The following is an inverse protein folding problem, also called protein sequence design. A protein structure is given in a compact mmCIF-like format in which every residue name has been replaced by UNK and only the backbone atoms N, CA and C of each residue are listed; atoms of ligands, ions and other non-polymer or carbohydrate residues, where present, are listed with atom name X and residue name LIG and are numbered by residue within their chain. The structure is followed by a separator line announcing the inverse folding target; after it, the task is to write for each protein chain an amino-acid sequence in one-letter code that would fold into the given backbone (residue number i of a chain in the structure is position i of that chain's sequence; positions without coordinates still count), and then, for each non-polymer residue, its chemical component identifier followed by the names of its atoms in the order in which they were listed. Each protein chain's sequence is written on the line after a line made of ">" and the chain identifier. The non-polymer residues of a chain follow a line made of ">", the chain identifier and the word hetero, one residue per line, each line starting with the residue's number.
data_IF_827164973645
#
_entry.id   IF_827164973645
#
_cell.length_a   1.000
_cell.length_b   1.000
_cell.length_c   1.000
_cell.angle_alpha   90.00
_cell.angle_beta   90.00
_cell.angle_gamma   90.00
#
_symmetry.space_group_name_H-M   'P 1'
#
loop_
_entity.id
_entity.type
_entity.pdbx_description
1 polymer ?
#
# COMPACT_ATOMS: atom_id res chain seq x y z
N UNK A 1 19.57 10.02 9.28
CA UNK A 1 20.13 8.86 9.72
C UNK A 1 21.19 8.55 10.43
N UNK A 2 20.98 7.53 11.78
CA UNK A 2 22.07 6.83 12.18
C UNK A 2 22.23 5.38 12.89
N UNK A 3 23.32 5.23 12.63
CA UNK A 3 24.08 3.84 13.06
C UNK A 3 24.33 3.54 14.53
N UNK A 4 23.58 3.33 15.26
CA UNK A 4 24.37 3.47 16.72
C UNK A 4 23.72 2.03 17.63
N UNK A 5 24.71 1.69 18.31
CA UNK A 5 24.49 0.18 19.01
C UNK A 5 22.80 0.90 20.37
N UNK A 6 21.61 0.42 20.37
CA UNK A 6 20.44 0.97 21.01
C UNK A 6 19.69 -0.47 20.90
N UNK A 7 18.50 0.38 22.21
CA UNK A 7 17.63 -0.50 22.51
C UNK A 7 16.45 0.28 22.09
N UNK A 8 15.25 -0.12 22.07
CA UNK A 8 14.04 0.34 21.99
C UNK A 8 12.91 -0.34 22.61
N UNK A 9 12.23 0.45 22.89
CA UNK A 9 10.59 -0.04 23.54
C UNK A 9 9.75 0.48 23.15
N UNK A 10 8.47 0.08 22.20
CA UNK A 10 7.00 0.84 21.74
C UNK A 10 6.34 0.59 22.62
N UNK A 11 5.00 1.11 22.61
CA UNK A 11 4.34 1.69 23.53
C UNK A 11 3.07 1.93 22.74
N UNK A 12 1.88 1.02 22.48
CA UNK A 12 0.90 1.32 21.78
C UNK A 12 -0.58 0.39 21.41
N UNK A 13 -0.68 0.10 20.25
CA UNK A 13 -1.58 -0.84 19.91
C UNK A 13 -1.27 -2.44 20.61
N UNK A 14 0.16 -2.53 20.55
CA UNK A 14 0.77 -3.77 21.39
C UNK A 14 2.52 -3.07 21.61
N UNK A 15 2.65 -3.95 23.07
CA UNK A 15 4.01 -3.28 23.21
C UNK A 15 4.78 -4.21 22.56
N UNK A 16 6.14 -4.13 22.31
CA UNK A 16 7.28 -4.22 21.90
C UNK A 16 8.68 -3.63 22.22
N UNK A 17 9.50 -4.92 22.31
CA UNK A 17 10.86 -4.46 22.88
C UNK A 17 11.92 -5.06 21.80
N UNK A 18 13.22 -4.17 21.62
CA UNK A 18 14.07 -4.70 20.82
C UNK A 18 15.17 -4.57 22.21
N UNK A 19 16.10 -5.77 21.92
CA UNK A 19 17.22 -5.81 22.45
C UNK A 19 18.54 -4.85 22.37
N UNK A 20 19.35 -4.55 22.87
CA UNK A 20 20.48 -3.84 22.73
C UNK A 20 21.29 -4.47 21.38
N UNK A 21 21.79 -3.42 20.25
CA UNK A 21 22.38 -4.35 19.17
C UNK A 21 22.79 -2.91 18.18
N UNK A 22 23.51 -3.31 17.09
CA UNK A 22 23.82 -2.22 16.25
C UNK A 22 22.29 -2.08 15.06
N UNK A 23 22.23 -1.27 15.31
CA UNK A 23 21.14 -0.33 14.39
C UNK A 23 20.75 0.32 13.00
N UNK A 24 20.34 0.62 12.26
CA UNK A 24 20.26 1.68 11.48
C UNK A 24 18.42 2.15 11.48
N UNK A 25 18.76 3.71 12.31
CA UNK A 25 17.78 4.33 12.57
C UNK A 25 17.52 5.42 11.23
N UNK A 26 16.14 5.41 11.06
CA UNK A 26 16.10 6.47 10.26
C UNK A 26 14.81 6.99 10.94
N UNK A 27 15.24 8.49 10.44
CA UNK A 27 14.43 9.60 10.82
C UNK A 27 13.60 10.63 9.31
N UNK A 28 12.84 10.34 8.83
CA UNK A 28 12.24 10.83 7.79
C UNK A 28 11.97 12.61 8.19
N UNK A 29 11.85 13.40 7.13
CA UNK A 29 11.76 14.85 7.10
C UNK A 29 9.87 15.06 7.51
N UNK A 30 8.90 14.14 7.19
CA UNK A 30 7.85 13.88 7.65
C UNK A 30 7.22 13.22 9.22
N UNK A 31 9.04 13.05 9.57
CA UNK A 31 8.44 12.74 11.50
C UNK A 31 8.45 11.05 11.19
N UNK A 32 8.13 10.22 10.21
CA UNK A 32 8.66 8.68 9.94
C UNK A 32 9.39 8.31 10.26
N UNK A 33 9.58 7.30 11.68
CA UNK A 33 10.83 6.63 12.32
C UNK A 33 11.13 5.23 11.96
N UNK A 34 12.15 4.73 12.00
CA UNK A 34 12.62 3.53 11.56
C UNK A 34 13.53 2.93 11.71
N UNK A 35 13.92 1.42 12.54
CA UNK A 35 14.82 0.53 12.89
C UNK A 35 14.97 -0.86 12.09
N UNK A 36 16.27 -0.74 11.62
CA UNK A 36 16.63 -1.59 10.87
C UNK A 36 17.55 -2.38 11.11
N UNK A 37 17.86 -3.89 11.22
CA UNK A 37 19.12 -4.60 11.04
C UNK A 37 19.46 -5.20 9.76
N UNK A 38 20.72 -5.57 10.07
CA UNK A 38 21.57 -5.79 8.89
C UNK A 38 20.72 -6.78 8.31
N UNK A 39 20.69 -7.93 8.66
CA UNK A 39 19.99 -9.30 8.44
C UNK A 39 18.49 -9.60 8.84
N UNK A 40 17.63 -9.83 8.29
CA UNK A 40 16.84 -10.96 8.60
C UNK A 40 15.35 -10.61 8.49
N UNK A 41 15.25 -9.74 7.87
CA UNK A 41 13.54 -8.75 7.22
C UNK A 41 14.20 -7.79 6.31
N UNK A 42 13.60 -7.33 5.43
CA UNK A 42 13.25 -6.71 4.36
C UNK A 42 12.15 -5.31 5.09
N UNK A 43 11.73 -5.62 6.04
CA UNK A 43 10.91 -4.47 6.73
C UNK A 43 11.63 -4.11 8.18
N UNK A 44 11.51 -2.71 8.50
CA UNK A 44 12.10 -2.16 10.05
C UNK A 44 11.69 -3.23 10.86
N UNK A 45 12.42 -3.44 11.88
CA UNK A 45 12.00 -4.27 13.39
C UNK A 45 11.48 -3.74 14.09
N UNK A 46 10.95 -2.08 13.94
CA UNK A 46 10.02 -1.52 14.87
C UNK A 46 10.45 0.01 13.78
N UNK A 47 8.92 0.68 13.62
CA UNK A 47 8.65 2.15 12.87
C UNK A 47 7.35 2.34 13.56
N UNK A 48 7.45 3.95 13.26
CA UNK A 48 6.30 4.72 13.49
C UNK A 48 5.79 5.43 12.48
N UNK A 49 4.59 5.55 11.88
CA UNK A 49 4.60 6.27 10.81
C UNK A 49 4.35 7.73 10.86
N UNK A 50 4.46 9.08 10.14
CA UNK A 50 3.85 10.20 10.50
C UNK A 50 2.74 10.07 10.67
N UNK A 51 2.00 11.34 11.26
CA UNK A 51 3.02 12.51 11.98
C UNK A 51 3.48 12.07 13.33
N UNK A 52 4.61 12.06 13.17
CA UNK A 52 5.46 12.04 14.44
C UNK A 52 5.91 13.25 15.40
N UNK A 53 5.91 13.02 16.85
CA UNK A 53 7.09 13.98 17.17
C UNK A 53 8.19 13.51 17.65
N UNK A 54 9.20 13.73 17.36
CA UNK A 54 10.63 13.13 17.82
C UNK A 54 11.56 14.28 19.21
N UNK A 55 11.31 13.61 20.03
CA UNK A 55 11.99 14.54 21.19
C UNK A 55 13.54 13.82 21.41
N UNK A 56 14.58 15.05 21.03
CA UNK A 56 16.00 14.56 21.38
C UNK A 56 16.28 14.30 23.01
N UNK A 57 16.93 13.42 23.69
CA UNK A 57 17.18 13.89 25.01
C UNK A 57 18.91 12.95 25.00
N UNK A 58 19.43 13.61 26.25
CA UNK A 58 20.80 13.07 25.89
C UNK A 58 21.36 11.54 25.99
N UNK A 59 20.75 10.66 26.06
CA UNK A 59 20.38 9.29 26.06
C UNK A 59 19.44 8.64 25.34
N UNK A 60 18.43 9.13 24.96
CA UNK A 60 17.39 8.77 24.25
C UNK A 60 16.76 9.37 23.02
N UNK A 61 15.98 8.62 22.25
CA UNK A 61 15.14 9.64 21.50
C UNK A 61 13.71 8.80 21.70
N UNK A 62 13.07 9.94 21.96
CA UNK A 62 11.38 9.73 22.28
C UNK A 62 10.95 9.77 21.51
N UNK A 63 10.01 8.83 20.18
CA UNK A 63 8.88 9.34 19.41
C UNK A 63 7.46 9.20 20.18
N UNK A 64 6.19 10.35 19.75
CA UNK A 64 5.00 10.05 19.94
C UNK A 64 4.69 10.47 18.69
N UNK A 65 3.22 9.67 18.82
CA UNK A 65 2.10 10.58 18.04
C UNK A 65 0.59 10.74 18.41
N UNK A 66 0.21 11.42 17.63
CA UNK A 66 -1.22 12.20 18.12
C UNK A 66 -2.32 11.07 18.57
N UNK A 67 -2.44 9.30 18.57
CA UNK A 67 -2.88 8.41 18.69
C UNK A 67 -2.42 8.16 20.31
N UNK A 68 -1.46 8.77 20.70
CA UNK A 68 -0.96 7.97 22.15
C UNK A 68 0.32 7.35 21.61
N UNK A 69 0.57 6.41 20.77
CA UNK A 69 1.79 5.38 20.69
C UNK A 69 3.51 6.35 21.13
N UNK A 70 4.23 5.52 21.78
CA UNK A 70 4.99 5.58 22.21
C UNK A 70 6.39 4.86 21.68
N UNK A 71 7.45 5.20 21.02
CA UNK A 71 8.78 4.51 20.81
C UNK A 71 9.55 5.54 21.31
N UNK A 72 10.39 4.92 22.31
CA UNK A 72 11.69 5.10 23.18
C UNK A 72 12.76 4.40 22.75
N UNK A 73 13.71 4.86 22.11
CA UNK A 73 15.35 4.17 21.37
C UNK A 73 16.36 4.77 22.11
N UNK A 74 16.89 4.05 23.31
CA UNK A 74 17.85 4.33 24.43
C UNK A 74 19.08 4.27 23.17
N UNK A 75 19.93 5.22 23.09
CA UNK A 75 21.12 5.14 22.28
C UNK A 75 22.36 4.42 23.25
N UNK A 76 23.14 3.66 23.01
CA UNK A 76 24.30 3.58 23.95
C UNK A 76 25.27 4.09 23.13
N UNK A 77 25.63 3.97 22.19
CA UNK A 77 26.78 4.63 21.14
C UNK A 77 26.31 5.06 19.95
N UNK A 78 26.88 6.28 19.91
CA UNK A 78 26.51 6.38 18.12
C UNK A 78 27.61 6.14 17.50
N UNK A 79 27.65 5.37 16.36
CA UNK A 79 28.77 4.76 15.97
C UNK A 79 28.56 6.04 14.32
N UNK A 80 27.71 6.79 13.98
CA UNK A 80 27.49 7.32 12.98
C UNK A 80 26.08 8.07 12.80
N UNK A 81 26.27 9.62 12.18
CA UNK A 81 24.95 10.12 11.89
C UNK A 81 25.37 10.65 10.90
N UNK A 82 24.47 10.77 9.78
CA UNK A 82 24.30 11.49 8.64
C UNK A 82 22.86 12.16 8.37
N UNK A 83 22.88 13.43 8.44
CA UNK A 83 21.76 14.31 8.08
C UNK A 83 22.02 14.44 6.37
N UNK A 84 21.43 14.11 5.65
CA UNK A 84 20.73 14.68 4.02
C UNK A 84 19.37 14.93 4.07
N UNK A 85 19.31 15.56 2.87
CA UNK A 85 18.45 15.82 2.21
C UNK A 85 17.52 15.43 1.51
N UNK A 86 16.23 14.48 1.37
CA UNK A 86 15.93 13.42 0.09
C UNK A 86 15.25 14.51 -0.50
N UNK A 87 15.04 14.03 -2.31
CA UNK A 87 14.24 14.29 -2.79
C UNK A 87 12.76 14.21 -2.32
N UNK A 88 11.61 15.32 -2.08
CA UNK A 88 10.47 14.97 -2.17
C UNK A 88 9.71 14.34 -2.83
N UNK A 89 10.25 14.09 -4.08
CA UNK A 89 9.43 13.47 -5.29
C UNK A 89 8.67 11.87 -4.71
N UNK A 90 7.41 11.56 -4.62
CA UNK A 90 7.01 10.54 -4.57
C UNK A 90 6.86 9.63 -5.69
N UNK A 91 8.07 9.70 -6.41
CA UNK A 91 8.57 8.69 -7.37
C UNK A 91 9.05 7.26 -7.63
N UNK A 92 7.76 6.43 -6.59
CA UNK A 92 8.08 4.88 -7.36
C UNK A 92 7.31 5.15 -8.71
N UNK A 93 7.69 5.12 -9.63
CA UNK A 93 8.13 4.52 -10.77
C UNK A 93 6.82 2.87 -10.88
N UNK A 94 5.70 3.24 -10.79
CA UNK A 94 4.64 2.26 -10.79
C UNK A 94 5.56 1.06 -11.94
N UNK A 95 5.93 -0.39 -11.80
CA UNK A 95 5.98 -1.76 -12.82
C UNK A 95 5.41 -1.09 -13.64
N UNK A 96 5.87 -1.22 -14.75
CA UNK A 96 5.76 -0.64 -16.45
C UNK A 96 4.66 -1.33 -16.57
N UNK A 97 4.41 -2.63 -16.22
CA UNK A 97 2.91 -3.33 -16.16
C UNK A 97 1.60 -2.49 -15.15
N UNK A 98 1.76 -2.51 -14.06
CA UNK A 98 0.94 -1.82 -13.71
C UNK A 98 0.00 -0.68 -13.94
N UNK A 99 1.30 0.26 -14.59
CA UNK A 99 0.57 1.93 -15.12
C UNK A 99 0.12 1.29 -16.62
N UNK A 100 0.44 0.22 -17.36
CA UNK A 100 -0.08 0.07 -18.59
C UNK A 100 -1.57 -0.72 -18.33
N UNK A 101 -1.90 -1.85 -17.38
CA UNK A 101 -2.79 -2.48 -16.73
C UNK A 101 -3.88 -1.49 -16.68
N UNK A 102 -3.62 -0.46 -16.05
CA UNK A 102 -4.68 0.81 -14.73
C UNK A 102 -4.57 1.57 -16.52
N UNK A 103 -4.29 1.98 -17.62
CA UNK A 103 -4.27 2.79 -18.49
C UNK A 103 -5.63 1.73 -19.48
N UNK A 104 -5.00 0.74 -19.83
CA UNK A 104 -5.54 -0.15 -20.47
C UNK A 104 -7.22 -0.82 -19.99
N UNK A 105 -7.68 -0.49 -18.73
CA UNK A 105 -8.10 -0.75 -17.77
C UNK A 105 -9.28 -0.32 -17.52
N UNK A 106 -9.04 0.93 -18.07
CA UNK A 106 -9.86 2.37 -17.42
C UNK A 106 -10.31 2.79 -19.28
N UNK A 107 -9.87 2.33 -20.54
CA UNK A 107 -9.66 2.70 -21.95
C UNK A 107 -10.86 1.45 -22.44
N UNK A 108 -10.82 0.14 -21.89
CA UNK A 108 -12.08 -0.88 -21.34
C UNK A 108 -12.00 -1.40 -20.28
N UNK A 109 -12.99 -1.00 -19.30
CA UNK A 109 -13.69 -1.19 -18.20
C UNK A 109 -14.15 -2.50 -17.99
N UNK A 110 -14.90 -2.78 -19.67
CA UNK A 110 -15.61 -4.18 -19.87
C UNK A 110 -14.87 -5.43 -19.53
N UNK A 111 -13.80 -5.44 -19.52
CA UNK A 111 -12.64 -6.31 -19.03
C UNK A 111 -12.43 -6.66 -17.90
N UNK A 112 -12.98 -5.27 -16.67
CA UNK A 112 -12.99 -5.73 -15.32
C UNK A 112 -14.19 -6.37 -15.06
N UNK A 113 -15.68 -5.77 -15.99
CA UNK A 113 -16.58 -6.08 -15.37
C UNK A 113 -17.86 -5.76 -17.01
N UNK A 114 -18.36 -6.33 -17.48
CA UNK A 114 -19.98 -5.53 -18.26
C UNK A 114 -20.52 -4.73 -17.93
N UNK A 115 -20.65 -3.70 -18.69
CA UNK A 115 -21.47 -2.82 -18.14
C UNK A 115 -21.15 -1.59 -17.42
N UNK A 116 -19.40 -1.63 -16.63
CA UNK A 116 -18.49 -0.65 -16.20
C UNK A 116 -18.41 0.64 -17.34
N UNK A 117 -18.53 1.57 -16.81
CA UNK A 117 -18.02 3.10 -17.39
C UNK A 117 -16.86 3.64 -16.48
N UNK A 118 -15.53 4.13 -17.20
CA UNK A 118 -14.44 4.71 -16.23
C UNK A 118 -15.14 6.05 -15.95
N UNK A 119 -15.48 6.70 -14.76
CA UNK A 119 -15.50 7.74 -14.50
C UNK A 119 -13.78 8.88 -13.98
N UNK A 120 -13.11 8.23 -13.60
CA UNK A 120 -11.54 8.58 -13.32
C UNK A 120 -10.83 7.89 -13.28
N UNK A 121 -9.54 8.33 -13.69
CA UNK A 121 -8.24 7.48 -13.27
C UNK A 121 -7.45 8.36 -11.88
N UNK A 122 -6.89 7.68 -11.18
CA UNK A 122 -6.28 8.27 -9.99
C UNK A 122 -7.09 9.12 -9.03
N UNK A 123 -8.44 8.58 -8.55
CA UNK A 123 -9.69 8.97 -7.97
C UNK A 123 -9.09 9.54 -6.73
N UNK A 124 -8.97 10.83 -6.23
CA UNK A 124 -8.46 11.24 -4.88
C UNK A 124 -9.31 11.01 -3.84
N UNK A 125 -8.37 10.21 -2.61
CA UNK A 125 -8.98 10.12 -1.28
C UNK A 125 -8.25 10.78 -0.31
N UNK A 126 -8.23 10.78 0.71
CA UNK A 126 -7.61 11.40 1.90
C UNK A 126 -6.57 11.02 2.55
N UNK A 127 -6.19 9.66 1.66
CA UNK A 127 -5.55 8.27 2.37
C UNK A 127 -4.75 7.88 1.13
N UNK A 128 -4.78 8.50 -0.71
CA UNK A 128 -4.23 8.14 -1.45
C UNK A 128 -5.41 8.18 -2.79
N UNK A 129 -4.46 7.56 -3.86
CA UNK A 129 -5.58 7.71 -5.01
C UNK A 129 -6.09 6.08 -5.30
N UNK A 130 -7.22 5.94 -5.33
CA UNK A 130 -7.50 4.62 -6.28
C UNK A 130 -7.76 5.02 -7.20
N UNK A 131 -6.65 3.28 -8.17
CA UNK A 131 -6.61 3.34 -9.34
C UNK A 131 -7.66 3.41 -10.53
N UNK A 132 -8.88 3.81 -10.56
CA UNK A 132 -9.64 3.81 -11.05
C UNK A 132 -11.39 3.85 -10.35
N UNK A 133 -11.93 4.70 -10.80
CA UNK A 133 -13.17 5.12 -10.35
C UNK A 133 -14.46 4.72 -11.17
N UNK A 134 -15.00 3.50 -11.61
CA UNK A 134 -15.83 3.42 -12.40
C UNK A 134 -17.58 3.77 -11.81
N UNK A 135 -18.31 3.61 -12.83
CA UNK A 135 -19.66 3.12 -12.62
C UNK A 135 -20.55 1.99 -13.20
N UNK A 136 -21.19 1.19 -12.58
CA UNK A 136 -21.63 0.29 -12.81
C UNK A 136 -23.13 0.49 -13.50
N UNK A 137 -23.60 -0.20 -13.93
CA UNK A 137 -25.12 -0.35 -15.01
C UNK A 137 -25.92 0.30 -14.30
N UNK A 138 -25.85 0.10 -12.90
CA UNK A 138 -27.21 0.24 -12.21
C UNK A 138 -26.96 1.66 -11.18
N UNK A 139 -25.85 2.52 -11.63
CA UNK A 139 -25.38 3.58 -11.21
C UNK A 139 -24.94 3.84 -9.79
N UNK A 140 -24.32 2.93 -9.34
CA UNK A 140 -23.28 2.63 -8.23
C UNK A 140 -21.60 2.68 -9.04
N UNK A 141 -20.84 2.95 -7.70
CA UNK A 141 -19.88 3.55 -7.62
C UNK A 141 -19.01 2.20 -7.63
N UNK A 142 -18.03 2.51 -8.56
CA UNK A 142 -16.92 0.64 -8.69
C UNK A 142 -15.43 1.50 -8.35
N UNK A 143 -15.14 0.92 -7.22
CA UNK A 143 -13.31 1.39 -6.91
C UNK A 143 -12.33 0.32 -7.37
N UNK A 144 -11.59 0.73 -8.30
CA UNK A 144 -10.89 -0.82 -8.58
C UNK A 144 -9.64 -0.37 -8.15
N UNK A 145 -8.85 -0.99 -7.83
CA UNK A 145 -7.49 -1.85 -7.25
C UNK A 145 -6.64 -2.39 -8.27
N UNK A 146 -5.55 -1.98 -9.16
CA UNK A 146 -5.18 -3.00 -9.69
C UNK A 146 -3.67 -3.10 -9.18
N UNK A 147 -3.45 -4.30 -9.18
CA UNK A 147 -1.95 -5.00 -9.13
C UNK A 147 -1.27 -5.82 -10.26
N UNK A 148 0.07 -6.00 -10.27
CA UNK A 148 0.00 -6.98 -11.35
C UNK A 148 0.19 -8.24 -10.93
N UNK A 149 0.51 -8.50 -9.43
CA UNK A 149 -0.35 -9.85 -8.67
C UNK A 149 -1.14 -9.38 -7.37
N UNK A 150 -2.27 -9.39 -7.44
CA UNK A 150 -2.90 -9.16 -6.21
C UNK A 150 -2.79 -10.30 -5.24
N UNK A 151 -2.17 -9.35 -4.03
CA UNK A 151 -1.82 -9.93 -2.99
C UNK A 151 -3.07 -9.36 -1.66
N UNK A 152 -2.22 -9.99 -0.69
CA UNK A 152 -3.20 -9.63 0.73
C UNK A 152 -3.55 -7.91 0.64
N UNK A 153 -2.55 -7.50 0.76
CA UNK A 153 -1.79 -6.15 0.43
C UNK A 153 -2.73 -5.05 -0.02
N UNK A 154 -3.14 -5.63 -1.30
CA UNK A 154 -4.08 -5.03 -2.36
C UNK A 154 -5.48 -5.10 -2.00
N UNK A 155 -5.78 -5.93 -1.50
CA UNK A 155 -7.60 -6.28 -0.72
C UNK A 155 -7.50 -5.64 0.65
N UNK A 156 -6.75 -5.33 1.32
CA UNK A 156 -6.12 -4.41 2.76
C UNK A 156 -6.26 -2.89 1.73
N UNK A 157 -5.49 -2.90 1.01
CA UNK A 157 -5.68 -0.36 0.79
C UNK A 157 -7.14 -0.81 0.03
N UNK A 158 -7.40 -1.52 -0.86
CA UNK A 158 -8.69 -1.33 -1.47
C UNK A 158 -9.80 -1.02 0.04
N UNK A 159 -9.94 -2.37 0.68
CA UNK A 159 -11.00 -1.97 2.04
C UNK A 159 -10.75 -0.98 2.36
N UNK A 160 -9.22 0.01 3.07
CA UNK A 160 -9.39 1.16 3.85
C UNK A 160 -10.02 2.04 2.42
N UNK A 161 -9.79 2.27 0.98
CA UNK A 161 -10.42 3.38 0.26
C UNK A 161 -11.94 3.10 0.48
N UNK A 162 -12.23 2.01 0.85
CA UNK A 162 -14.00 1.48 0.71
C UNK A 162 -14.41 2.29 1.84
N UNK A 163 -13.95 1.98 2.80
CA UNK A 163 -14.26 2.91 4.35
C UNK A 163 -14.46 4.09 4.11
N UNK A 164 -13.44 4.83 3.17
CA UNK A 164 -13.59 6.49 3.47
C UNK A 164 -14.43 6.77 2.35
N UNK A 165 -14.69 6.05 1.17
CA UNK A 165 -15.50 6.29 0.07
C UNK A 165 -17.17 5.99 0.38
N UNK A 166 -17.17 5.55 1.43
CA UNK A 166 -18.60 5.15 1.76
C UNK A 166 -19.24 6.18 2.79
N UNK A 167 -18.40 7.16 3.29
CA UNK A 167 -18.21 8.57 4.14
C UNK A 167 -19.03 9.64 3.40
N UNK A 168 -18.48 9.21 1.82
CA UNK A 168 -19.42 10.74 0.70
C UNK A 168 -20.28 10.08 0.39
N UNK A 169 -21.41 10.61 0.26
CA UNK A 169 -23.06 11.21 -0.47
C UNK A 169 -23.02 10.54 -1.70
N UNK A 170 -21.99 11.50 -2.79
CA UNK A 170 -22.03 10.89 -3.75
C UNK A 170 -21.62 10.11 -4.49
N UNK A 171 -21.16 9.12 -3.60
CA UNK A 171 -20.22 7.77 -4.00
C UNK A 171 -21.09 6.71 -3.82
N UNK A 172 -21.87 6.85 -2.23
CA UNK A 172 -23.09 5.69 -2.41
C UNK A 172 -24.04 5.22 -3.16
N UNK A 173 -24.09 3.97 -3.54
CA UNK A 173 -23.76 3.15 -2.79
C UNK A 173 -22.17 2.74 -3.60
N UNK A 174 -20.90 2.20 -3.16
CA UNK A 174 -19.99 1.98 -3.25
C UNK A 174 -19.39 0.54 -2.97
N UNK A 175 -18.38 -0.04 -4.08
CA UNK A 175 -18.32 -1.56 -4.14
C UNK A 175 -16.67 -1.45 -4.82
N UNK A 176 -15.78 -2.55 -4.57
CA UNK A 176 -14.83 -2.57 -4.85
C UNK A 176 -14.33 -3.81 -5.65
N UNK A 177 -13.18 -3.91 -6.90
CA UNK A 177 -12.85 -4.92 -6.98
C UNK A 177 -11.48 -4.95 -7.23
N UNK A 178 -10.88 -5.48 -6.66
CA UNK A 178 -9.49 -6.77 -6.92
C UNK A 178 -9.04 -6.73 -8.79
N UNK A 179 -8.44 -6.13 -9.14
CA UNK A 179 -8.10 -6.26 -11.04
C UNK A 179 -6.95 -6.57 -10.90
N UNK A 180 -6.27 -7.86 -11.33
CA UNK A 180 -4.85 -7.96 -11.83
C UNK A 180 -4.48 -9.24 -12.60
N UNK A 181 -3.20 -9.40 -12.94
CA UNK A 181 -2.92 -10.71 -14.26
C UNK A 181 -3.61 -11.95 -13.36
N UNK A 182 -2.80 -12.00 -12.20
CA UNK A 182 -3.24 -13.25 -11.20
C UNK A 182 -3.41 -12.70 -9.84
N UNK A 183 -4.16 -13.63 -9.33
CA UNK A 183 -4.88 -12.79 -7.86
C UNK A 183 -4.43 -13.94 -6.95
N UNK A 184 -3.68 -14.43 -5.93
CA UNK A 184 -3.33 -15.13 -4.86
C UNK A 184 -4.60 -15.66 -4.32
N UNK A 185 -4.20 -17.27 -4.24
CA UNK A 185 -5.81 -18.18 -3.34
C UNK A 185 -5.87 -17.09 -1.91
N UNK A 186 -5.49 -16.44 -0.95
CA UNK A 186 -5.11 -16.26 0.32
C UNK A 186 -6.36 -14.99 -0.15
N UNK A 187 -5.61 -14.16 -1.07
CA UNK A 187 -5.85 -12.62 -1.30
C UNK A 187 -7.51 -13.14 -2.12
N UNK A 188 -7.93 -13.48 -3.10
CA UNK A 188 -9.66 -14.16 -3.06
C UNK A 188 -9.94 -14.19 -1.75
N UNK A 189 -9.84 -14.98 -0.86
CA UNK A 189 -10.74 -15.51 0.17
C UNK A 189 -11.06 -14.46 1.15
N UNK A 190 -9.99 -13.17 1.03
CA UNK A 190 -9.79 -12.09 1.85
C UNK A 190 -10.99 -11.86 1.50
N UNK A 191 -10.59 -11.01 -0.06
CA UNK A 191 -11.60 -10.40 -0.82
C UNK A 191 -13.21 -10.97 -0.77
N UNK A 192 -13.34 -12.17 -0.83
CA UNK A 192 -14.43 -12.36 -0.63
C UNK A 192 -15.51 -12.53 1.14
N UNK A 193 -14.32 -12.57 1.72
CA UNK A 193 -15.12 -12.32 2.94
C UNK A 193 -15.26 -10.65 3.23
N UNK A 194 -14.61 -9.96 2.73
CA UNK A 194 -15.49 -8.60 2.62
C UNK A 194 -16.13 -8.20 1.61
N UNK A 195 -16.80 -9.14 1.19
CA UNK A 195 -17.61 -8.63 -0.40
C UNK A 195 -16.85 -7.68 -0.87
N UNK A 196 -15.70 -7.56 -1.66
CA UNK A 196 -14.43 -7.43 -2.68
C UNK A 196 -14.64 -8.04 -3.83
N UNK A 197 -15.01 -7.67 -4.99
CA UNK A 197 -14.83 -8.57 -6.05
C UNK A 197 -13.78 -8.41 -6.59
N UNK A 198 -12.87 -9.68 -7.57
CA UNK A 198 -11.61 -9.59 -8.06
C UNK A 198 -11.83 -10.34 -9.31
N UNK A 199 -10.63 -10.34 -10.11
CA UNK A 199 -10.42 -10.47 -11.60
C UNK A 199 -9.45 -10.45 -12.01
N UNK A 200 -9.52 -11.65 -12.86
CA UNK A 200 -7.79 -11.76 -12.98
C UNK A 200 -7.74 -11.25 -15.03
N UNK A 201 -6.68 -10.60 -15.61
CA UNK A 201 -6.91 -10.01 -16.56
C UNK A 201 -6.05 -10.51 -17.23
N UNK A 202 -6.29 -10.65 -18.59
CA UNK A 202 -4.97 -11.38 -19.47
C UNK A 202 -4.50 -9.67 -20.34
N UNK A 203 -3.32 -9.48 -20.34
CA UNK A 203 -2.81 -8.38 -20.70
C UNK A 203 -2.68 -8.70 -21.89
N UNK A 204 -2.33 -9.69 -22.66
CA UNK A 204 -2.34 -9.89 -24.60
C UNK A 204 -3.88 -9.52 -25.00
N UNK A 205 -4.75 -10.37 -23.79
CA UNK A 205 -6.20 -10.13 -25.02
C UNK A 205 -6.54 -8.30 -24.40
N UNK A 206 -5.98 -7.41 -23.80
CA UNK A 206 -6.28 -6.49 -23.32
C UNK A 206 -5.38 -5.34 -24.27
N UNK A 207 -4.02 -5.80 -25.01
CA UNK A 207 -3.22 -5.40 -25.64
C UNK A 207 -4.55 -5.22 -27.13
N UNK A 208 -5.09 -6.37 -27.38
CA UNK A 208 -5.46 -6.96 -28.88
C UNK A 208 -4.40 -7.54 -29.70
N UNK A 209 -3.86 -8.41 -28.54
CA UNK A 209 -2.72 -9.53 -29.43
C UNK A 209 -3.62 -11.03 -29.07
N UNK A 210 -3.72 -10.88 -30.43
CA UNK A 210 -4.62 -12.41 -30.97
C UNK A 210 -3.73 -13.62 -30.20
N UNK A 211 -4.04 -14.35 -29.18
CA UNK A 211 -3.51 -15.98 -28.86
C UNK A 211 -3.03 -16.58 -30.12
N UNK A 212 -1.98 -16.56 -30.82
CA UNK A 212 -1.34 -17.52 -32.01
C UNK A 212 -1.80 -19.11 -32.05
N UNK A 213 -2.06 -19.17 -30.66
CA UNK A 213 -1.76 -20.76 -30.22
C UNK A 213 -3.28 -21.48 -30.28
N UNK A 214 -3.82 -22.06 -31.63
CA UNK A 214 -4.90 -22.63 -32.08
C UNK A 214 -4.78 -23.66 -30.46
N UNK A 215 -6.47 -23.90 -29.71
CA UNK A 215 -6.66 -24.32 -28.74
C UNK A 215 -7.00 -25.67 -29.51
N UNK A 216 -5.81 -26.68 -28.83
CA UNK A 216 -5.77 -27.80 -30.15
C UNK A 216 -7.07 -29.00 -29.08
N UNK A 217 -7.77 -28.65 -28.18
CA UNK A 217 -9.05 -29.14 -27.40
C UNK A 217 -10.24 -28.62 -27.94
N UNK A 218 -11.01 -28.10 -28.60
CA UNK A 218 -12.38 -28.18 -27.86
C UNK A 218 -12.92 -29.25 -28.34
N UNK A 219 -13.32 -30.12 -27.05
CA UNK A 219 -14.45 -31.25 -26.95
C UNK A 219 -15.56 -30.84 -25.92
#
# INVERSE_FOLDING_TARGET
>A
MVIARCSATYQGRLSSTLASGVRLIMVKADGCVALHADIGAYKPLNWMNAPNTVTELDDRWVVTNPAGERLEILLEEIIQDLVVPLDTERGLTMDGVERELQQLLAEHPDHIEVGLTTIVREFRTDIGPVDILCRDASGGSVAVEIKRIGEIDGVEQLTRYLERMQRDPELVPVRGILAATTVRPQARVLAESRGIGWVEVDLASLRGEEDPTPRLFAL
#
